data_IF_973013638540
#
_entry.id   IF_973013638540
#
_cell.length_a   1.000
_cell.length_b   1.000
_cell.length_c   1.000
_cell.angle_alpha   90.00
_cell.angle_beta   90.00
_cell.angle_gamma   90.00
#
_symmetry.space_group_name_H-M   'P 1'
#
loop_
_entity.id
_entity.type
_entity.pdbx_description
1 polymer ?
#
# COMPACT_ATOMS: atom_id res chain seq x y z
N UNK A 1 -0.02 24.43 -18.52
CA UNK A 1 0.90 23.62 -18.42
C UNK A 1 0.91 22.70 -19.84
N UNK A 2 0.93 22.97 -20.96
CA UNK A 2 0.60 22.18 -21.74
C UNK A 2 1.52 21.52 -22.97
N UNK A 3 1.00 20.67 -23.24
CA UNK A 3 2.32 19.23 -24.30
C UNK A 3 3.01 18.72 -23.78
N UNK A 4 2.66 17.38 -23.42
CA UNK A 4 3.83 16.63 -22.39
C UNK A 4 2.71 15.22 -22.69
N UNK A 5 3.59 14.38 -22.93
CA UNK A 5 2.61 12.93 -23.33
C UNK A 5 3.32 11.91 -22.89
N UNK A 6 2.86 10.94 -21.80
CA UNK A 6 3.43 9.75 -21.39
C UNK A 6 3.61 9.48 -19.85
N UNK A 7 3.97 8.63 -19.23
CA UNK A 7 3.87 8.39 -18.16
C UNK A 7 5.12 7.78 -17.34
N UNK A 8 5.47 9.27 -15.50
CA UNK A 8 6.57 9.07 -14.97
C UNK A 8 6.55 7.33 -14.49
N UNK A 9 8.06 7.37 -14.52
CA UNK A 9 8.56 6.41 -13.44
C UNK A 9 8.77 6.12 -12.14
N UNK A 10 8.73 6.28 -11.15
CA UNK A 10 9.13 6.56 -9.90
C UNK A 10 9.67 4.80 -9.34
N UNK A 11 10.64 4.75 -8.78
CA UNK A 11 11.70 3.55 -8.70
C UNK A 11 10.89 3.56 -7.15
N UNK A 12 10.60 2.60 -6.35
CA UNK A 12 10.26 2.13 -4.82
C UNK A 12 11.61 0.98 -4.81
N UNK A 13 12.22 0.83 -3.33
CA UNK A 13 12.95 0.02 -2.90
C UNK A 13 12.84 -0.29 -1.57
N UNK A 14 12.75 -1.37 -1.17
CA UNK A 14 12.75 -1.66 0.26
C UNK A 14 14.21 -1.74 0.54
N UNK A 15 15.00 -1.45 1.19
CA UNK A 15 16.40 -1.55 1.38
C UNK A 15 16.44 -1.97 3.09
N UNK A 16 17.87 -2.31 3.65
CA UNK A 16 17.99 -3.03 4.53
C UNK A 16 18.64 -1.70 5.29
N UNK A 17 19.05 -1.98 6.87
CA UNK A 17 19.33 -0.99 7.95
C UNK A 17 20.97 -1.45 7.80
N UNK A 18 21.74 -0.28 7.69
CA UNK A 18 23.37 -0.44 7.50
C UNK A 18 23.81 0.76 6.85
N UNK A 19 25.26 1.01 7.12
CA UNK A 19 25.95 2.14 6.19
C UNK A 19 25.99 1.74 5.06
N UNK A 20 25.94 0.26 4.45
CA UNK A 20 25.58 -0.24 2.87
C UNK A 20 24.13 -0.38 2.86
N UNK A 21 23.26 0.63 2.14
CA UNK A 21 21.94 0.00 2.14
C UNK A 21 22.37 -0.99 1.02
N UNK A 22 21.01 -2.13 1.35
CA UNK A 22 21.13 -3.33 0.05
C UNK A 22 19.79 -3.22 -0.60
N UNK A 23 19.07 -3.78 -0.86
CA UNK A 23 17.56 -4.79 -1.41
C UNK A 23 17.47 -5.64 -0.36
N UNK A 24 16.62 -5.21 0.07
CA UNK A 24 15.65 -6.51 1.01
C UNK A 24 14.92 -7.44 -0.14
N UNK A 25 15.79 -8.79 -0.81
CA UNK A 25 15.83 -9.66 -1.84
C UNK A 25 14.60 -10.36 -1.30
N UNK A 26 14.23 -10.17 -0.13
CA UNK A 26 13.13 -11.95 0.09
C UNK A 26 11.89 -11.22 0.58
N UNK A 27 11.03 -10.12 0.22
CA UNK A 27 10.24 -9.65 1.15
C UNK A 27 8.68 -9.36 0.28
N UNK A 28 9.24 -9.12 -1.22
CA UNK A 28 8.65 -8.35 -2.18
C UNK A 28 8.89 -9.21 -3.74
N UNK A 29 7.54 -9.88 -4.19
CA UNK A 29 7.75 -10.64 -5.36
C UNK A 29 6.51 -9.88 -6.22
N UNK A 30 6.50 -9.70 -7.48
CA UNK A 30 5.31 -9.53 -8.21
C UNK A 30 5.81 -8.95 -9.50
N UNK A 31 4.62 -8.58 -10.44
CA UNK A 31 4.66 -8.54 -12.12
C UNK A 31 5.49 -6.90 -12.04
N UNK A 32 5.83 -6.29 -11.35
CA UNK A 32 6.33 -5.01 -11.34
C UNK A 32 7.31 -4.70 -10.31
N UNK A 33 7.71 -5.87 -9.49
CA UNK A 33 8.78 -6.26 -7.94
C UNK A 33 9.76 -7.36 -8.41
N UNK A 34 10.68 -6.84 -8.67
CA UNK A 34 11.97 -7.10 -9.08
C UNK A 34 12.94 -7.60 -7.63
N UNK A 35 13.20 -8.46 -7.37
CA UNK A 35 14.44 -8.23 -6.26
C UNK A 35 14.80 -7.05 -4.73
N UNK A 36 12.97 -6.60 -4.80
CA UNK A 36 12.57 -6.01 -4.11
C UNK A 36 12.58 -5.00 -4.21
N UNK A 37 12.46 -4.77 -5.64
CA UNK A 37 12.50 -2.92 -6.35
C UNK A 37 11.09 -3.32 -6.86
N UNK A 38 10.14 -2.44 -6.20
CA UNK A 38 8.57 -2.23 -6.84
C UNK A 38 8.54 -1.14 -8.06
N UNK A 39 8.34 -1.02 -8.61
CA UNK A 39 8.25 0.39 -10.12
C UNK A 39 7.35 0.95 -10.15
N UNK A 40 6.48 1.96 -9.58
CA UNK A 40 6.02 2.29 -9.92
C UNK A 40 5.41 3.17 -11.36
N UNK A 41 4.84 2.90 -12.24
CA UNK A 41 4.87 3.43 -13.54
C UNK A 41 3.19 3.63 -13.76
N UNK A 42 2.99 4.71 -14.50
CA UNK A 42 2.17 5.56 -14.73
C UNK A 42 1.69 6.39 -15.80
N UNK A 43 0.95 5.36 -17.16
CA UNK A 43 0.44 5.42 -17.91
C UNK A 43 -0.01 4.60 -18.55
N UNK A 44 -0.91 4.35 -20.01
CA UNK A 44 -1.26 3.44 -20.57
C UNK A 44 0.51 2.69 -21.39
N UNK A 45 0.09 1.66 -21.87
CA UNK A 45 1.61 0.82 -22.49
C UNK A 45 2.22 1.46 -23.40
N UNK A 46 1.06 2.95 -24.33
CA UNK A 46 2.41 3.45 -25.46
C UNK A 46 2.57 4.83 -25.41
N UNK A 47 2.20 5.36 -24.08
CA UNK A 47 2.56 6.83 -23.62
C UNK A 47 4.35 6.82 -23.06
N UNK A 48 4.89 7.38 -23.57
CA UNK A 48 6.19 7.96 -22.79
C UNK A 48 6.65 9.11 -22.54
N UNK A 49 7.42 9.60 -21.05
CA UNK A 49 7.35 10.73 -20.76
C UNK A 49 8.67 10.43 -19.12
N UNK A 50 9.81 11.15 -19.59
CA UNK A 50 10.57 10.99 -18.04
C UNK A 50 10.43 12.11 -17.34
N UNK A 51 9.55 11.89 -16.61
CA UNK A 51 8.99 13.11 -15.92
C UNK A 51 10.11 13.02 -14.85
N UNK A 52 11.09 14.08 -14.54
CA UNK A 52 11.99 14.08 -13.88
C UNK A 52 12.11 15.77 -12.49
N UNK A 53 11.86 15.19 -11.30
CA UNK A 53 11.16 16.25 -10.52
C UNK A 53 10.73 16.07 -9.35
N UNK A 54 10.04 16.88 -8.12
CA UNK A 54 9.34 16.59 -6.99
C UNK A 54 8.46 15.95 -7.37
N UNK A 55 8.33 14.52 -6.30
CA UNK A 55 7.08 13.49 -6.09
C UNK A 55 6.83 13.21 -4.82
N UNK A 56 5.49 12.95 -4.50
CA UNK A 56 5.34 12.57 -3.03
C UNK A 56 4.75 11.05 -3.31
N UNK A 57 5.53 10.09 -2.98
CA UNK A 57 5.07 8.43 -2.75
C UNK A 57 4.38 8.06 -1.46
N UNK A 58 3.29 7.63 -1.74
CA UNK A 58 2.47 6.80 -0.49
C UNK A 58 2.76 5.47 -0.42
N UNK A 59 2.18 4.90 0.46
CA UNK A 59 2.74 3.23 0.77
C UNK A 59 1.21 2.75 1.36
N UNK A 60 0.13 2.31 1.13
CA UNK A 60 -1.15 2.26 1.58
C UNK A 60 -1.06 0.53 2.18
N UNK A 61 -1.21 -0.26 2.96
CA UNK A 61 -1.78 -1.63 2.94
C UNK A 61 -3.09 -2.12 2.37
N UNK A 62 -3.00 -2.81 1.86
CA UNK A 62 -4.35 -3.26 1.43
C UNK A 62 -4.20 -5.37 1.31
N UNK A 63 -6.05 -5.28 0.86
CA UNK A 63 -6.22 -6.78 0.88
C UNK A 63 -5.60 -7.39 -0.18
N UNK A 64 -5.24 -9.05 -0.14
CA UNK A 64 -4.92 -10.21 -1.04
C UNK A 64 -6.06 -10.76 -1.57
N UNK A 65 -7.51 -9.79 -1.94
CA UNK A 65 -8.81 -10.02 -2.20
C UNK A 65 -8.60 -9.88 -3.47
N UNK A 66 -9.83 -10.77 -4.25
CA UNK A 66 -10.51 -10.37 -5.75
C UNK A 66 -10.30 -8.97 -6.35
N UNK A 67 -10.85 -7.95 -5.59
CA UNK A 67 -11.38 -6.65 -5.48
C UNK A 67 -10.00 -6.05 -4.42
N UNK A 68 -8.79 -5.24 -4.96
CA UNK A 68 -8.15 -4.50 -3.63
C UNK A 68 -8.98 -3.60 -2.57
N UNK A 69 -9.07 -3.46 -1.57
CA UNK A 69 -9.47 -2.67 -0.44
C UNK A 69 -8.45 -2.22 0.59
N UNK A 70 -8.64 -1.65 1.16
CA UNK A 70 -7.75 -1.36 2.36
C UNK A 70 -7.93 -2.29 3.76
N UNK A 71 -6.33 -2.12 4.04
CA UNK A 71 -6.40 -3.78 5.08
C UNK A 71 -6.55 -3.19 6.31
N UNK A 72 -7.03 -3.80 7.37
CA UNK A 72 -6.39 -3.10 8.64
C UNK A 72 -5.90 -2.60 9.60
N UNK A 73 -4.60 -3.10 8.93
CA UNK A 73 -3.09 -3.22 9.43
C UNK A 73 -2.62 -1.86 9.24
N UNK A 74 -1.76 -1.59 9.84
CA UNK A 74 -1.02 -0.37 9.60
C UNK A 74 0.50 -0.23 9.77
N UNK A 75 0.85 0.55 8.53
CA UNK A 75 2.64 0.44 8.58
C UNK A 75 3.01 1.68 9.40
N UNK A 76 4.04 1.20 10.29
CA UNK A 76 4.46 1.63 11.34
C UNK A 76 6.17 1.87 10.39
N UNK A 77 7.04 2.89 10.98
CA UNK A 77 8.34 3.26 10.30
C UNK A 77 8.62 4.61 10.47
N UNK A 78 10.17 4.77 10.24
CA UNK A 78 10.23 6.34 10.16
C UNK A 78 9.47 7.65 9.49
N UNK A 79 9.06 7.11 8.37
CA UNK A 79 8.40 7.73 7.33
C UNK A 79 6.53 7.29 7.54
N UNK A 80 6.25 6.83 8.26
CA UNK A 80 4.76 6.62 8.66
C UNK A 80 4.20 7.05 9.36
N UNK A 81 3.21 7.69 9.05
CA UNK A 81 1.76 7.83 9.58
C UNK A 81 0.33 7.30 9.58
N UNK A 82 -0.69 7.43 10.50
CA UNK A 82 -2.11 6.90 10.42
C UNK A 82 -2.07 5.57 9.57
N UNK A 83 -0.74 4.65 9.91
CA UNK A 83 -0.91 3.18 8.98
C UNK A 83 -0.55 3.77 7.33
N UNK A 84 0.08 4.95 6.78
CA UNK A 84 0.47 5.27 5.57
C UNK A 84 1.84 5.83 5.85
N UNK A 85 2.63 5.11 4.69
CA UNK A 85 4.50 5.96 4.80
C UNK A 85 4.21 6.49 3.26
N UNK A 86 4.66 8.11 3.71
CA UNK A 86 5.18 8.99 2.72
C UNK A 86 6.82 9.15 2.26
N UNK A 87 7.84 9.52 1.75
CA UNK A 87 8.18 10.27 1.30
C UNK A 87 8.36 10.82 -0.32
N UNK A 88 9.50 11.78 -0.40
CA UNK A 88 9.32 12.78 -1.57
C UNK A 88 10.54 12.41 -2.43
N UNK A 89 10.39 11.74 -3.58
CA UNK A 89 11.20 11.89 -4.76
C UNK A 89 11.75 12.67 -5.38
N UNK A 90 13.32 12.40 -6.22
CA UNK A 90 13.28 14.15 -7.05
C UNK A 90 14.32 15.32 -6.31
N UNK A 91 14.47 16.41 -6.69
CA UNK A 91 13.99 16.36 -8.03
C UNK A 91 15.12 15.95 -9.09
N UNK A 92 16.33 15.38 -8.61
CA UNK A 92 17.21 14.94 -9.46
C UNK A 92 17.60 12.95 -9.37
N UNK A 93 16.60 12.36 -8.30
CA UNK A 93 16.91 11.24 -8.64
C UNK A 93 15.38 10.55 -7.60
N UNK A 94 14.88 9.60 -9.05
CA UNK A 94 13.68 9.31 -8.96
C UNK A 94 13.39 7.94 -7.97
N UNK A 95 14.20 7.74 -7.59
CA UNK A 95 14.08 6.38 -6.86
C UNK A 95 14.21 6.59 -5.31
N UNK A 96 13.12 6.58 -4.59
CA UNK A 96 12.65 5.88 -2.78
C UNK A 96 12.75 4.92 -2.78
N UNK A 97 13.93 4.83 -1.02
CA UNK A 97 13.69 4.00 -0.24
C UNK A 97 12.41 4.15 0.84
N UNK A 98 12.09 2.53 0.96
CA UNK A 98 11.58 2.29 2.40
C UNK A 98 12.55 2.08 3.28
N UNK A 99 12.93 2.44 4.17
CA UNK A 99 13.76 1.06 5.02
C UNK A 99 12.91 1.14 6.26
N UNK A 100 13.10 -0.29 6.96
CA UNK A 100 12.36 -0.68 7.79
C UNK A 100 11.03 -0.19 8.55
N UNK A 101 10.24 -1.13 7.24
CA UNK A 101 8.60 -0.81 7.67
C UNK A 101 8.30 -1.94 8.24
N UNK A 102 7.47 -1.74 9.47
CA UNK A 102 7.30 -3.02 9.82
C UNK A 102 5.13 -2.83 9.52
N UNK A 103 4.86 -4.25 10.07
CA UNK A 103 3.64 -4.08 9.58
C UNK A 103 2.60 -4.17 11.30
N UNK A 104 1.84 -3.16 11.81
CA UNK A 104 1.13 -3.12 13.31
C UNK A 104 -0.34 -3.80 13.04
N UNK A 105 -0.18 -5.42 12.97
CA UNK A 105 -1.37 -6.56 13.74
C UNK A 105 -2.41 -5.56 14.28
N UNK A 106 -3.54 -6.10 13.86
CA UNK A 106 -4.71 -5.32 14.64
C UNK A 106 -5.87 -6.87 15.04
N UNK A 107 -6.13 -6.77 16.20
CA UNK A 107 -6.64 -7.96 16.59
C UNK A 107 -8.18 -8.03 16.07
N UNK A 108 -8.76 -9.39 15.85
CA UNK A 108 -9.79 -9.23 15.57
C UNK A 108 -10.93 -8.46 15.91
N UNK A 109 -11.25 -7.79 17.26
CA UNK A 109 -12.18 -7.18 17.64
C UNK A 109 -12.06 -6.02 17.13
N UNK A 110 -10.98 -5.38 16.85
CA UNK A 110 -10.31 -4.05 16.56
C UNK A 110 -10.31 -3.73 15.07
N UNK A 111 -10.79 -4.52 14.15
CA UNK A 111 -10.66 -4.72 12.61
C UNK A 111 -11.96 -3.71 12.17
N UNK A 112 -13.60 -3.78 12.68
CA UNK A 112 -13.98 -2.54 12.14
C UNK A 112 -14.08 -1.27 12.54
N UNK A 113 -13.66 -0.88 13.72
CA UNK A 113 -12.73 0.46 14.15
C UNK A 113 -11.55 1.04 13.79
N UNK A 114 -11.00 -0.16 12.84
CA UNK A 114 -9.97 0.53 12.27
C UNK A 114 -9.73 0.77 11.48
N UNK A 115 -10.39 -0.08 10.53
CA UNK A 115 -10.71 0.38 8.73
C UNK A 115 -11.65 1.04 8.75
N UNK A 116 -12.94 1.32 9.21
CA UNK A 116 -13.75 2.50 9.25
C UNK A 116 -12.24 3.82 9.14
N UNK A 117 -11.91 4.16 10.44
CA UNK A 117 -10.97 5.02 10.61
C UNK A 117 -9.49 5.21 9.32
N UNK A 118 -9.44 4.20 9.35
CA UNK A 118 -8.00 4.03 7.80
C UNK A 118 -8.87 4.84 6.70
N UNK A 119 -10.39 3.93 6.51
CA UNK A 119 -11.15 4.71 5.41
C UNK A 119 -11.55 5.91 5.24
N UNK A 120 -11.67 6.52 6.52
CA UNK A 120 -11.72 7.97 6.48
C UNK A 120 -10.72 8.78 6.60
N UNK A 121 -9.42 8.51 6.76
CA UNK A 121 -8.52 9.22 6.58
C UNK A 121 -8.23 9.21 4.78
N UNK A 122 -8.54 7.78 4.16
CA UNK A 122 -8.18 8.09 3.15
C UNK A 122 -8.99 8.89 1.85
N UNK A 123 -10.45 9.37 2.46
CA UNK A 123 -11.27 9.93 1.92
C UNK A 123 -11.00 11.34 2.05
N UNK A 124 -10.30 11.40 3.41
CA UNK A 124 -10.24 13.36 3.76
C UNK A 124 -8.54 13.74 2.83
N UNK A 125 -7.92 12.15 2.94
CA UNK A 125 -6.77 12.56 1.96
C UNK A 125 -6.40 12.61 0.55
N UNK A 126 -7.59 12.33 0.31
CA UNK A 126 -7.64 11.38 -1.30
C UNK A 126 -7.00 10.46 -1.57
N UNK A 127 -6.49 9.80 -1.13
CA UNK A 127 -5.64 8.73 -1.24
C UNK A 127 -6.68 7.91 -0.97
N UNK A 128 -6.61 7.78 -3.07
CA UNK A 128 -7.46 5.95 -3.40
C UNK A 128 -9.08 5.97 -3.15
N UNK A 129 -10.03 6.62 -2.60
CA UNK A 129 -11.10 6.24 -1.86
C UNK A 129 -12.08 5.62 -3.19
N UNK A 130 -11.80 6.16 -4.06
CA UNK A 130 -12.47 5.48 -5.42
C UNK A 130 -12.40 3.74 -5.31
N UNK A 131 -11.25 3.55 -5.37
CA UNK A 131 -10.16 2.25 -5.61
C UNK A 131 -10.42 1.24 -4.05
N UNK A 132 -10.20 1.97 -3.06
CA UNK A 132 -10.15 1.08 -2.01
C UNK A 132 -11.17 1.25 -0.80
N UNK A 133 -12.39 2.46 -0.81
CA UNK A 133 -13.46 2.18 -0.31
C UNK A 133 -14.46 1.76 -0.53
N UNK A 134 -15.07 2.90 -1.43
CA UNK A 134 -16.28 2.77 -2.66
C UNK A 134 -15.87 3.76 -4.01
N UNK A 135 -16.73 2.87 -5.01
CA UNK A 135 -16.72 3.92 -6.26
C UNK A 135 -17.57 5.14 -6.54
N UNK A 136 -18.43 5.23 -5.16
CA UNK A 136 -18.82 6.95 -5.26
C UNK A 136 -18.25 7.70 -4.68
N UNK A 137 -16.78 7.68 -4.27
CA UNK A 137 -16.03 8.49 -3.44
C UNK A 137 -15.13 8.58 -4.42
N UNK A 138 -15.06 8.18 -5.70
CA UNK A 138 -14.04 8.44 -6.66
C UNK A 138 -13.42 9.98 -7.05
N UNK A 139 -14.52 10.98 -6.76
CA UNK A 139 -14.76 12.22 -7.07
C UNK A 139 -13.98 12.90 -5.31
N UNK A 140 -13.35 12.25 -4.54
CA UNK A 140 -12.80 12.37 -3.17
C UNK A 140 -11.54 12.65 -3.88
N UNK A 141 -10.50 13.50 -4.25
CA UNK A 141 -9.11 13.25 -4.86
C UNK A 141 -8.80 14.17 -3.82
N UNK A 142 -6.79 14.29 -3.78
CA UNK A 142 -5.85 14.57 -3.06
C UNK A 142 -6.15 16.54 -3.55
N UNK A 143 -6.54 17.33 -2.64
CA UNK A 143 -6.52 18.55 -1.87
C UNK A 143 -5.03 19.12 -1.94
N UNK A 144 -4.57 20.44 -2.05
CA UNK A 144 -3.49 20.93 -1.37
C UNK A 144 -3.17 21.36 -0.07
N UNK A 145 -4.62 21.49 0.65
CA UNK A 145 -5.03 21.92 2.03
C UNK A 145 -5.64 20.30 2.94
N UNK A 146 -5.42 20.14 3.81
CA UNK A 146 -5.53 18.81 4.45
C UNK A 146 -7.02 18.94 5.25
N UNK A 147 -7.74 20.26 5.00
CA UNK A 147 -8.79 20.93 6.03
C UNK A 147 -10.30 19.55 5.25
N UNK A 148 -10.05 18.67 4.52
CA UNK A 148 -11.46 18.53 4.10
C UNK A 148 -12.33 17.43 4.88
N UNK A 149 -13.51 18.47 5.17
CA UNK A 149 -14.50 17.90 6.13
C UNK A 149 -15.86 16.96 5.32
N UNK A 150 -15.60 15.23 5.87
CA UNK A 150 -16.91 15.06 4.76
C UNK A 150 -18.00 14.98 5.35
N UNK A 151 -19.08 15.12 4.41
CA UNK A 151 -20.55 15.12 4.45
C UNK A 151 -20.69 13.89 4.87
N UNK A 152 -22.34 13.99 5.61
CA UNK A 152 -23.00 13.07 6.46
C UNK A 152 -23.04 11.30 5.41
N UNK A 153 -23.32 11.78 4.24
CA UNK A 153 -23.48 10.68 2.72
C UNK A 153 -22.33 10.33 2.51
N UNK A 154 -20.80 10.83 2.66
CA UNK A 154 -19.43 10.10 2.42
C UNK A 154 -19.29 9.29 3.81
N UNK A 155 -19.47 9.69 4.96
CA UNK A 155 -19.39 8.94 6.23
C UNK A 155 -20.21 7.87 6.18
N UNK A 156 -21.41 7.61 5.85
CA UNK A 156 -22.29 6.51 5.86
C UNK A 156 -21.75 5.34 4.97
N UNK A 157 -21.40 6.16 3.46
CA UNK A 157 -20.94 5.14 3.11
C UNK A 157 -19.28 4.45 3.57
N UNK A 158 -19.02 5.49 3.55
CA UNK A 158 -17.59 4.52 4.52
C UNK A 158 -17.74 3.72 5.65
N UNK A 159 -18.74 3.95 6.42
CA UNK A 159 -19.74 3.04 7.36
C UNK A 159 -20.05 1.85 7.23
N UNK A 160 -20.57 1.69 5.88
CA UNK A 160 -21.19 0.79 5.19
C UNK A 160 -20.09 -0.01 4.56
N UNK A 161 -19.39 0.37 3.87
CA UNK A 161 -18.00 -0.37 3.10
C UNK A 161 -17.02 -1.17 4.58
N UNK A 162 -17.09 -0.58 5.46
CA UNK A 162 -16.47 -1.30 6.45
C UNK A 162 -16.65 -2.01 7.17
N UNK A 163 -18.23 -2.68 7.52
CA UNK A 163 -19.36 -3.24 8.19
C UNK A 163 -19.12 -4.37 7.06
N UNK A 164 -19.35 -4.21 5.76
CA UNK A 164 -19.31 -4.78 5.01
C UNK A 164 -17.41 -5.81 4.97
N UNK A 165 -16.40 -4.92 4.42
CA UNK A 165 -15.62 -5.33 4.75
C UNK A 165 -14.17 -6.16 5.33
N UNK A 166 -14.45 -5.92 6.59
CA UNK A 166 -14.69 -6.32 8.09
C UNK A 166 -15.12 -7.79 7.71
N UNK A 167 -15.65 -8.28 7.29
CA UNK A 167 -15.98 -9.80 7.28
C UNK A 167 -15.49 -10.87 6.64
N UNK A 168 -14.47 -10.05 5.78
CA UNK A 168 -14.03 -10.36 4.25
C UNK A 168 -12.55 -10.79 4.38
N UNK A 169 -12.24 -9.92 6.05
CA UNK A 169 -10.64 -9.50 5.81
C UNK A 169 -9.92 -10.53 6.58
N UNK A 170 -9.10 -11.10 5.55
CA UNK A 170 -7.75 -11.88 5.75
C UNK A 170 -6.88 -11.33 6.82
N UNK A 171 -6.06 -11.77 7.83
CA UNK A 171 -5.29 -10.85 8.63
C UNK A 171 -4.01 -11.68 8.50
N UNK A 172 -3.62 -13.05 8.03
CA UNK A 172 -2.70 -13.41 7.68
C UNK A 172 -2.13 -12.95 6.40
N UNK A 173 -2.53 -12.10 5.77
CA UNK A 173 -1.94 -12.01 4.53
C UNK A 173 -2.28 -10.22 3.84
N UNK A 174 -1.34 -9.02 3.55
CA UNK A 174 -1.08 -8.07 3.07
C UNK A 174 -0.93 -7.81 2.09
N UNK A 175 -0.69 -6.81 1.10
CA UNK A 175 -0.03 -6.61 0.15
C UNK A 175 0.12 -4.69 0.18
N UNK A 176 1.49 -4.23 -0.11
CA UNK A 176 1.41 -2.99 -0.71
C UNK A 176 1.19 -2.33 -1.68
N UNK A 177 0.17 -1.35 -1.26
CA UNK A 177 0.05 -0.31 -2.69
C UNK A 177 1.12 0.92 -2.65
N UNK A 178 1.54 1.10 -3.92
CA UNK A 178 2.36 2.68 -3.62
C UNK A 178 1.55 3.54 -4.76
N UNK A 179 1.68 4.55 -4.33
CA UNK A 179 0.89 5.64 -5.28
C UNK A 179 1.52 6.76 -4.73
N UNK A 180 1.89 7.25 -6.49
CA UNK A 180 2.95 8.46 -6.63
C UNK A 180 2.12 9.87 -7.19
N UNK A 181 2.52 10.96 -6.86
CA UNK A 181 1.20 12.16 -6.86
C UNK A 181 2.77 13.25 -7.31
N UNK A 182 2.34 13.94 -8.42
CA UNK A 182 2.63 14.84 -8.87
C UNK A 182 2.76 16.00 -8.69
N UNK A 183 3.41 17.25 -8.62
CA UNK A 183 3.03 18.25 -7.83
C UNK A 183 2.27 18.86 -9.49
N UNK A 184 0.88 19.63 -8.98
CA UNK A 184 0.24 20.68 -9.80
C UNK A 184 0.57 21.92 -10.08
N UNK A 185 -0.08 22.98 -10.78
CA UNK A 185 0.47 24.37 -10.90
C UNK A 185 1.04 25.23 -9.38
N UNK A 186 0.30 24.63 -8.88
CA UNK A 186 0.72 25.45 -7.64
C UNK A 186 1.57 24.59 -6.48
N UNK A 187 2.46 23.72 -7.35
CA UNK A 187 3.39 22.75 -6.52
C UNK A 187 2.60 21.92 -5.48
N UNK A 188 1.19 21.93 -5.09
CA UNK A 188 0.75 20.90 -4.41
C UNK A 188 0.52 19.24 -5.32
N UNK A 189 1.03 18.45 -4.25
CA UNK A 189 1.45 17.37 -5.17
C UNK A 189 0.06 16.41 -4.94
N UNK A 190 -1.00 16.47 -5.60
CA UNK A 190 -2.28 16.53 -6.21
C UNK A 190 -2.71 15.30 -7.58
N UNK A 191 -1.82 15.67 -8.46
CA UNK A 191 -1.80 14.41 -9.24
C UNK A 191 -1.39 13.60 -9.61
N UNK A 192 -2.62 12.41 -8.97
CA UNK A 192 -2.16 10.94 -8.85
C UNK A 192 -1.82 10.47 -10.19
N UNK A 193 -0.95 9.15 -9.40
CA UNK A 193 -0.29 8.13 -10.75
C UNK A 193 -1.34 7.32 -10.58
N UNK A 194 -1.10 5.86 -11.51
CA UNK A 194 -1.90 4.79 -11.95
C UNK A 194 -0.98 4.04 -10.13
N UNK A 195 -1.87 3.64 -9.26
CA UNK A 195 -1.10 2.54 -8.27
C UNK A 195 -0.76 1.22 -8.57
N UNK A 196 0.70 0.64 -7.96
CA UNK A 196 1.15 0.05 -8.01
C UNK A 196 0.94 -1.24 -7.00
N UNK A 197 1.00 -2.17 -7.12
CA UNK A 197 0.23 -2.94 -6.13
C UNK A 197 1.11 -4.49 -5.86
N UNK A 198 2.20 -4.71 -4.73
CA UNK A 198 3.58 -5.91 -4.83
C UNK A 198 2.13 -7.39 -4.41
N UNK A 199 3.46 -7.78 -4.53
CA UNK A 199 3.03 -9.35 -3.79
C UNK A 199 1.88 -9.47 -2.67
N UNK A 200 1.88 -11.04 -2.08
CA UNK A 200 1.57 -10.75 -0.93
C UNK A 200 2.52 -11.00 -0.11
N UNK A 201 2.34 -10.67 1.35
CA UNK A 201 3.13 -10.75 2.18
C UNK A 201 2.30 -11.54 3.21
N UNK A 202 2.52 -12.32 3.75
CA UNK A 202 2.26 -13.74 5.07
C UNK A 202 2.82 -13.08 6.11
N UNK A 203 2.20 -13.08 7.57
CA UNK A 203 2.51 -13.48 8.51
C UNK A 203 3.36 -14.75 9.12
N UNK A 204 4.54 -14.77 9.33
CA UNK A 204 5.34 -15.54 9.60
C UNK A 204 5.05 -16.44 11.22
N UNK A 205 4.17 -16.04 11.69
CA UNK A 205 2.91 -16.45 13.04
C UNK A 205 2.87 -17.71 12.46
N UNK A 206 1.72 -17.70 11.17
CA UNK A 206 1.10 -19.20 10.55
C UNK A 206 2.06 -19.90 10.13
N UNK A 207 3.12 -19.63 9.69
CA UNK A 207 4.04 -20.79 8.85
C UNK A 207 4.60 -21.75 10.20
N UNK A 208 4.77 -20.93 11.19
CA UNK A 208 4.69 -21.87 12.38
C UNK A 208 4.38 -23.22 13.17
N UNK A 209 3.01 -23.04 12.45
CA UNK A 209 1.99 -23.91 12.72
C UNK A 209 2.19 -24.64 11.94
N UNK A 210 1.79 -25.10 10.72
CA UNK A 210 2.13 -25.64 9.43
C UNK A 210 3.26 -26.83 9.24
N UNK A 211 4.16 -26.11 10.08
CA UNK A 211 5.68 -27.05 10.39
C UNK A 211 5.38 -27.68 11.33
N UNK A 212 4.78 -27.62 12.52
CA UNK A 212 4.80 -28.70 13.48
C UNK A 212 3.65 -29.66 13.39
N UNK A 213 2.59 -29.43 11.96
CA UNK A 213 1.69 -30.77 12.16
C UNK A 213 2.38 -31.44 11.22
N UNK A 214 3.29 -31.25 10.07
CA UNK A 214 4.17 -31.79 8.94
C UNK A 214 5.23 -32.75 9.86
N UNK A 215 5.65 -31.93 11.27
CA UNK A 215 6.90 -33.26 11.67
C UNK A 215 6.14 -34.40 13.05
N UNK A 216 4.92 -33.97 13.08
CA UNK A 216 4.01 -34.83 14.05
C UNK A 216 3.45 -35.96 12.37
N UNK A 217 3.12 -36.19 11.82
CA UNK A 217 2.79 -36.75 10.59
C UNK A 217 4.15 -37.96 10.41
N UNK A 218 5.27 -37.71 10.17
CA UNK A 218 7.09 -38.34 9.99
C UNK A 218 6.82 -39.02 11.82
N UNK A 219 6.12 -38.88 12.71
CA UNK A 219 6.92 -39.56 13.90
C UNK A 219 6.23 -41.47 13.50
N UNK A 220 4.87 -41.50 13.10
CA UNK A 220 3.93 -42.53 13.49
C UNK A 220 4.50 -43.65 11.99
N UNK A 221 5.71 -43.73 11.40
CA UNK A 221 6.13 -44.76 10.82
C UNK A 221 7.57 -45.19 10.95
N UNK A 222 7.35 -45.95 12.31
CA UNK A 222 8.25 -47.09 12.83
C UNK A 222 7.99 -47.78 12.12
N UNK A 223 8.43 -48.53 11.52
CA UNK A 223 8.40 -50.54 11.33
C UNK A 223 8.82 -51.29 11.91
N UNK A 224 7.69 -52.24 12.62
CA UNK A 224 7.60 -52.81 13.63
C UNK A 224 8.48 -54.19 12.76
N UNK A 225 9.30 -54.83 13.75
CA UNK A 225 10.15 -55.94 13.22
C UNK A 225 10.39 -57.04 12.47
#
# INVERSE_FOLDING_TARGET
>A
ICNYVGPAKVIVQLVTNGKNTHLHAHSLVGKHCEDGICTVVAGPKDMICNYVGPAKVIVQLVTNGKNTHLHAHSLVGKHCEDGICTVVAGPKDMVVGFANLGILHVTKKKVYETLEARMTEACIRGYNPGLLVHSDLAYLQAEGGGDRQLTDREKEIIRQAALQQTKEMDLSVVRLMFTAFLPDSTGSFTRRLEPVVSDAIYDSSEYSVLRQDSFLEHRDQTPAP
#
